data_IF_107882566967
#
_entry.id   IF_107882566967
#
_cell.length_a   1.000
_cell.length_b   1.000
_cell.length_c   1.000
_cell.angle_alpha   90.00
_cell.angle_beta   90.00
_cell.angle_gamma   90.00
#
_symmetry.space_group_name_H-M   'P 1'
#
loop_
_entity.id
_entity.type
_entity.pdbx_description
1 polymer ?
#
# COMPACT_ATOMS: atom_id res chain seq x y z
N UNK A 1 -2.90 17.89 59.22
CA UNK A 1 -4.12 18.77 58.46
C UNK A 1 -5.32 18.10 57.81
N UNK A 2 -6.40 18.30 58.34
CA UNK A 2 -7.66 17.56 57.84
C UNK A 2 -7.77 18.36 56.47
N UNK A 3 -7.76 18.11 55.59
CA UNK A 3 -8.30 18.24 53.90
C UNK A 3 -9.65 18.25 54.25
N UNK A 4 -10.45 19.56 54.55
CA UNK A 4 -12.05 19.36 54.57
C UNK A 4 -12.48 19.11 52.91
N UNK A 5 -12.39 18.70 52.55
CA UNK A 5 -12.59 18.24 50.75
C UNK A 5 -13.85 18.41 50.38
N UNK A 6 -14.45 19.61 50.20
CA UNK A 6 -15.95 19.77 49.65
C UNK A 6 -16.99 18.29 48.80
N UNK A 7 -17.64 17.64 49.38
CA UNK A 7 -18.26 16.91 48.81
C UNK A 7 -18.28 16.53 47.21
N UNK A 8 -18.82 18.17 47.26
CA UNK A 8 -19.14 18.62 45.55
C UNK A 8 -18.17 18.53 44.59
N UNK A 9 -16.39 19.18 45.55
CA UNK A 9 -15.70 18.55 44.73
C UNK A 9 -14.38 17.57 44.56
N UNK A 10 -14.91 16.92 45.21
CA UNK A 10 -14.51 14.79 45.71
C UNK A 10 -15.35 14.73 44.06
N UNK A 11 -16.85 14.49 44.36
CA UNK A 11 -17.75 14.20 43.11
C UNK A 11 -17.21 14.54 41.57
N UNK A 12 -17.03 16.06 41.71
CA UNK A 12 -16.24 16.60 40.06
C UNK A 12 -15.36 15.92 39.84
N UNK A 13 -14.36 15.49 40.75
CA UNK A 13 -12.99 14.66 40.68
C UNK A 13 -12.87 13.33 39.84
N UNK A 14 -13.86 12.69 41.09
CA UNK A 14 -14.88 10.90 40.08
C UNK A 14 -15.22 11.46 39.16
N UNK A 15 -16.26 12.24 38.95
CA UNK A 15 -16.72 12.51 37.09
C UNK A 15 -15.68 12.64 36.08
N UNK A 16 -14.82 13.87 36.48
CA UNK A 16 -13.23 13.74 35.24
C UNK A 16 -12.66 12.21 35.46
N UNK A 17 -12.36 11.58 36.46
CA UNK A 17 -11.64 10.74 36.28
C UNK A 17 -12.22 9.49 35.48
N UNK A 18 -13.74 9.66 35.82
CA UNK A 18 -14.67 8.22 35.03
C UNK A 18 -14.54 8.63 33.49
N UNK A 19 -14.81 10.03 33.02
CA UNK A 19 -14.32 10.31 31.87
C UNK A 19 -13.29 10.08 31.21
N UNK A 20 -12.07 10.37 31.79
CA UNK A 20 -10.98 9.93 31.26
C UNK A 20 -10.64 8.52 31.16
N UNK A 21 -11.11 7.73 32.09
CA UNK A 21 -10.93 5.66 31.83
C UNK A 21 -11.72 5.53 30.31
N UNK A 22 -13.55 5.93 30.38
CA UNK A 22 -13.72 5.86 29.67
C UNK A 22 -13.27 6.21 28.23
N UNK A 23 -12.83 7.02 28.26
CA UNK A 23 -11.88 7.82 26.65
C UNK A 23 -10.37 7.11 26.65
N UNK A 24 -10.07 6.45 27.43
CA UNK A 24 -8.74 5.94 27.28
C UNK A 24 -9.52 4.16 26.72
N UNK A 25 -10.78 3.65 27.48
CA UNK A 25 -11.12 2.58 26.88
C UNK A 25 -11.83 2.45 25.26
N UNK A 26 -12.08 3.47 24.73
CA UNK A 26 -12.00 3.85 23.73
C UNK A 26 -10.87 3.65 22.91
N UNK A 27 -10.11 4.59 23.08
CA UNK A 27 -8.82 4.68 22.46
C UNK A 27 -8.56 3.25 22.20
N UNK A 28 -8.20 2.53 23.07
CA UNK A 28 -7.68 1.14 23.08
C UNK A 28 -8.30 0.18 22.32
N UNK A 29 -9.63 0.28 22.39
CA UNK A 29 -10.40 -0.34 21.22
C UNK A 29 -10.22 -0.13 19.29
N UNK A 30 -10.75 1.24 19.70
CA UNK A 30 -10.52 2.05 18.69
C UNK A 30 -9.37 1.94 18.17
N UNK A 31 -8.18 1.91 18.61
CA UNK A 31 -6.45 1.61 18.06
C UNK A 31 -6.16 0.09 17.28
N UNK A 32 -6.72 -0.61 18.52
CA UNK A 32 -6.27 -2.16 17.99
C UNK A 32 -7.69 -2.88 16.90
N UNK A 33 -8.49 -2.27 16.65
CA UNK A 33 -9.57 -2.71 15.10
C UNK A 33 -8.62 -1.75 14.19
N UNK A 34 -8.26 -0.69 14.27
CA UNK A 34 -7.53 0.19 13.43
C UNK A 34 -6.44 -1.02 12.68
N UNK A 35 -5.78 -1.27 13.92
CA UNK A 35 -4.41 -2.36 13.44
C UNK A 35 -4.55 -3.71 12.69
N UNK A 36 -5.96 -4.14 12.69
CA UNK A 36 -6.22 -5.16 12.45
C UNK A 36 -6.79 -4.81 11.07
N UNK A 37 -7.51 -3.49 11.02
CA UNK A 37 -7.96 -3.29 9.23
C UNK A 37 -6.57 -3.00 8.78
N UNK A 38 -5.70 -2.37 8.87
CA UNK A 38 -4.45 -2.33 8.19
C UNK A 38 -3.61 -3.44 7.36
N UNK A 39 -3.61 -4.06 8.82
CA UNK A 39 -3.31 -6.13 8.44
C UNK A 39 -4.13 -6.29 7.40
N UNK A 40 -5.34 -6.45 7.52
CA UNK A 40 -6.01 -7.03 6.13
C UNK A 40 -6.01 -6.18 4.99
N UNK A 41 -5.72 -5.14 4.72
CA UNK A 41 -5.21 -4.07 3.63
C UNK A 41 -3.79 -4.50 3.09
N UNK A 42 -2.97 -4.55 4.15
CA UNK A 42 -1.59 -5.59 3.53
C UNK A 42 -2.06 -6.45 3.21
N UNK A 43 -2.90 -7.68 3.76
CA UNK A 43 -2.70 -8.83 3.00
C UNK A 43 -3.88 -8.77 1.10
N UNK A 44 -5.05 -7.97 1.62
CA UNK A 44 -5.01 -7.38 -0.25
C UNK A 44 -4.45 -7.10 -0.95
N UNK A 45 -3.43 -6.12 -0.68
CA UNK A 45 -2.44 -5.79 -1.21
C UNK A 45 -1.23 -6.67 -1.92
N UNK A 46 -1.11 -7.85 -0.75
CA UNK A 46 -0.53 -9.02 -1.32
C UNK A 46 -0.81 -9.97 -2.82
N UNK A 47 -2.18 -10.15 -2.49
CA UNK A 47 -3.09 -10.91 -2.90
C UNK A 47 -3.86 -10.11 -4.48
N UNK A 48 -3.55 -8.93 -4.83
CA UNK A 48 -4.24 -8.44 -5.59
C UNK A 48 -2.61 -8.35 -6.61
N UNK A 49 -1.47 -7.97 -5.95
CA UNK A 49 -0.39 -8.18 -6.68
C UNK A 49 0.10 -9.43 -7.30
N UNK A 50 -0.11 -10.24 -6.43
CA UNK A 50 0.06 -11.46 -6.82
C UNK A 50 -0.62 -11.92 -8.18
N UNK A 51 -1.86 -11.94 -8.15
CA UNK A 51 -2.65 -12.09 -9.41
C UNK A 51 -2.21 -11.12 -10.73
N UNK A 52 -1.57 -10.20 -10.43
CA UNK A 52 -1.23 -9.13 -11.44
C UNK A 52 -0.18 -9.94 -11.99
N UNK A 53 1.12 -10.43 -10.94
CA UNK A 53 2.28 -10.93 -11.46
C UNK A 53 1.83 -12.12 -12.08
N UNK A 54 0.35 -13.35 -11.78
CA UNK A 54 0.75 -14.36 -12.10
C UNK A 54 -0.26 -13.94 -14.27
N UNK A 55 -0.19 -13.15 -14.54
CA UNK A 55 -0.83 -12.71 -15.88
C UNK A 55 1.04 -12.11 -16.38
N UNK A 56 1.60 -11.93 -16.22
CA UNK A 56 2.97 -10.95 -16.44
C UNK A 56 3.37 -12.16 -17.54
N UNK A 57 3.84 -13.76 -17.24
CA UNK A 57 4.45 -14.41 -17.95
C UNK A 57 3.58 -14.35 -19.54
N UNK A 58 2.55 -14.30 -19.42
CA UNK A 58 1.39 -14.29 -20.87
C UNK A 58 1.65 -13.35 -21.78
N UNK A 59 1.60 -11.87 -20.77
CA UNK A 59 1.97 -10.72 -21.43
C UNK A 59 3.29 -10.44 -21.94
N UNK A 60 4.90 -11.12 -21.33
CA UNK A 60 6.19 -11.52 -21.69
C UNK A 60 6.17 -12.50 -22.74
N UNK A 61 5.58 -13.61 -23.26
CA UNK A 61 5.64 -14.39 -24.69
C UNK A 61 5.00 -13.00 -25.66
N UNK A 62 3.56 -12.40 -25.41
CA UNK A 62 2.90 -11.59 -26.47
C UNK A 62 3.92 -10.27 -26.70
N UNK A 63 4.46 -10.19 -25.92
CA UNK A 63 5.78 -8.98 -26.14
C UNK A 63 6.75 -9.50 -27.01
N UNK A 64 7.27 -10.61 -26.68
CA UNK A 64 8.19 -11.34 -27.09
C UNK A 64 7.80 -11.90 -28.70
N UNK A 65 6.69 -12.48 -29.02
CA UNK A 65 6.45 -12.58 -30.38
C UNK A 65 6.05 -11.49 -31.42
N UNK A 66 5.45 -10.59 -30.51
CA UNK A 66 4.92 -9.36 -31.02
C UNK A 66 6.01 -7.83 -31.26
N UNK A 67 6.37 -7.85 -30.27
CA UNK A 67 6.79 -6.54 -30.03
C UNK A 67 9.03 -7.08 -29.88
N UNK A 68 9.05 -7.36 -30.99
CA UNK A 68 10.51 -7.63 -31.05
C UNK A 68 11.26 -6.73 -31.17
N UNK A 69 11.32 -5.10 -31.23
CA UNK A 69 11.46 -4.03 -31.09
C UNK A 69 11.79 -3.61 -29.21
N UNK A 70 11.03 -4.25 -28.39
CA UNK A 70 10.59 -4.03 -27.12
C UNK A 70 11.54 -4.98 -25.90
N UNK A 71 12.36 -5.23 -26.30
CA UNK A 71 13.48 -6.17 -25.40
C UNK A 71 13.54 -5.32 -23.66
N UNK A 72 13.19 -4.07 -24.03
CA UNK A 72 12.68 -3.15 -22.71
C UNK A 72 12.08 -3.80 -22.01
N UNK A 73 10.87 -4.15 -22.69
CA UNK A 73 9.49 -4.81 -21.73
C UNK A 73 9.30 -5.96 -21.02
N UNK A 74 10.29 -7.16 -22.10
CA UNK A 74 10.50 -7.96 -21.69
C UNK A 74 11.68 -8.03 -19.82
N UNK A 75 12.88 -7.75 -20.38
CA UNK A 75 13.25 -7.30 -18.93
C UNK A 75 13.01 -6.78 -17.87
N UNK A 76 12.00 -5.79 -18.21
CA UNK A 76 11.07 -4.84 -17.19
C UNK A 76 9.91 -5.69 -16.53
N UNK A 77 9.33 -6.99 -17.13
CA UNK A 77 8.53 -7.91 -16.65
C UNK A 77 9.46 -8.97 -15.93
N UNK A 78 10.78 -9.18 -16.96
CA UNK A 78 11.44 -10.43 -15.36
C UNK A 78 11.83 -9.56 -14.23
N UNK A 79 12.10 -8.22 -14.20
CA UNK A 79 12.92 -7.57 -12.98
C UNK A 79 11.20 -8.17 -12.47
N UNK A 80 10.11 -7.27 -12.72
CA UNK A 80 9.30 -7.13 -11.75
C UNK A 80 8.80 -8.35 -11.34
N UNK A 81 9.06 -9.58 -12.11
CA UNK A 81 8.24 -10.84 -11.35
C UNK A 81 9.53 -11.59 -10.44
N UNK A 82 10.74 -10.95 -10.64
CA UNK A 82 11.77 -11.69 -9.42
C UNK A 82 11.86 -10.65 -8.39
N UNK A 83 11.21 -9.66 -8.60
CA UNK A 83 11.19 -8.35 -7.49
C UNK A 83 10.41 -8.84 -6.12
N UNK A 84 9.19 -9.54 -6.97
CA UNK A 84 7.85 -10.09 -6.52
C UNK A 84 8.49 -11.32 -5.51
N UNK A 85 9.22 -12.47 -6.46
CA UNK A 85 9.17 -13.16 -5.69
C UNK A 85 10.65 -13.07 -4.27
N UNK A 86 11.18 -12.19 -4.24
CA UNK A 86 11.68 -11.26 -3.33
C UNK A 86 11.20 -10.74 -1.95
N UNK A 87 10.14 -9.84 -2.79
CA UNK A 87 8.94 -9.46 -1.53
C UNK A 87 8.53 -10.32 -1.11
N UNK A 88 7.85 -11.11 -1.55
CA UNK A 88 7.19 -12.65 -1.33
C UNK A 88 8.14 -13.43 -0.06
N UNK A 89 9.59 -13.68 -0.30
CA UNK A 89 10.73 -14.30 0.19
C UNK A 89 10.79 -13.54 1.72
N UNK A 90 10.74 -12.25 1.67
CA UNK A 90 10.87 -11.48 2.46
C UNK A 90 9.53 -11.18 3.83
N UNK A 91 8.59 -11.01 3.01
CA UNK A 91 7.24 -10.23 3.34
C UNK A 91 7.36 -8.77 3.51
N UNK A 92 8.57 -8.22 3.06
CA UNK A 92 8.75 -6.61 3.26
C UNK A 92 7.55 -6.22 2.23
N UNK A 93 6.70 -5.10 2.47
CA UNK A 93 5.91 -4.42 2.01
C UNK A 93 6.40 -3.17 1.30
N UNK A 94 7.70 -2.43 1.82
CA UNK A 94 8.38 -1.52 1.00
C UNK A 94 8.64 -2.12 -0.50
N UNK A 95 9.47 -3.47 -0.32
CA UNK A 95 9.48 -4.24 -1.57
C UNK A 95 8.74 -4.61 -2.84
N UNK A 96 7.28 -4.81 -2.29
CA UNK A 96 6.35 -4.79 -2.83
C UNK A 96 5.49 -3.59 -3.46
N UNK A 97 5.93 -2.30 -2.65
CA UNK A 97 5.98 -1.26 -3.01
C UNK A 97 6.64 -0.89 -4.72
N UNK A 98 7.94 -1.23 -4.33
CA UNK A 98 8.66 -1.27 -5.16
C UNK A 98 7.94 -2.17 -6.69
N UNK A 99 8.15 -3.65 -6.41
CA UNK A 99 7.21 -3.99 -7.82
C UNK A 99 5.98 -3.32 -8.29
N UNK A 100 5.03 -2.71 -7.24
CA UNK A 100 4.27 -2.17 -7.71
C UNK A 100 4.26 -0.98 -8.51
N UNK A 101 5.63 -0.69 -8.30
CA UNK A 101 5.61 1.02 -8.83
C UNK A 101 6.21 0.64 -10.61
N UNK A 102 7.18 -0.90 -10.40
CA UNK A 102 7.77 -1.43 -11.28
C UNK A 102 6.34 -1.99 -12.57
N UNK A 103 5.43 -2.50 -12.08
CA UNK A 103 4.31 -2.65 -12.92
C UNK A 103 3.29 -1.69 -13.22
N UNK A 104 3.10 -0.66 -12.28
CA UNK A 104 2.93 0.66 -13.33
C UNK A 104 3.57 0.88 -13.98
N UNK A 105 4.89 1.20 -13.98
CA UNK A 105 5.51 1.59 -15.67
C UNK A 105 6.13 0.60 -16.41
N UNK A 106 5.24 -0.92 -16.56
CA UNK A 106 4.98 -1.57 -17.69
C UNK A 106 3.68 -1.14 -18.68
N UNK A 107 2.68 -0.39 -17.15
CA UNK A 107 1.29 -0.06 -18.24
C UNK A 107 1.61 0.68 -18.68
N UNK A 108 2.35 1.90 -18.75
CA UNK A 108 2.67 3.24 -19.34
C UNK A 108 3.33 3.10 -20.15
N UNK A 109 4.28 2.03 -20.04
CA UNK A 109 5.06 1.30 -22.00
C UNK A 109 4.58 0.75 -22.86
N UNK A 110 3.38 0.08 -22.31
CA UNK A 110 2.22 -0.84 -22.82
C UNK A 110 1.17 0.32 -23.55
N UNK A 111 0.97 1.68 -23.32
CA UNK A 111 -0.35 2.54 -23.86
C UNK A 111 0.44 2.94 -24.63
N UNK A 112 1.58 3.10 -24.39
CA UNK A 112 2.52 4.39 -25.57
C UNK A 112 3.05 2.94 -26.63
N UNK A 113 2.29 1.97 -27.14
CA UNK A 113 2.67 0.99 -27.71
C UNK A 113 0.88 1.19 -28.66
N UNK A 114 1.45 1.70 -30.03
CA UNK A 114 -0.09 2.14 -31.09
C UNK A 114 -0.64 0.20 -31.06
N UNK A 115 -2.51 0.00 -31.34
CA UNK A 115 -2.85 -0.94 -31.23
C UNK A 115 -2.56 -1.99 -32.80
N UNK A 116 -1.21 -0.91 -33.73
CA UNK A 116 -1.68 -1.28 -35.03
C UNK A 116 -1.65 -3.05 -35.70
N UNK A 117 -1.11 -3.75 -34.75
CA UNK A 117 -1.00 -5.02 -35.22
C UNK A 117 -1.40 -6.51 -34.02
N UNK A 118 -2.08 -5.70 -32.85
CA UNK A 118 -2.63 -6.83 -32.04
C UNK A 118 -4.11 -7.65 -32.56
N UNK A 119 -4.22 -9.02 -32.11
CA UNK A 119 -5.53 -9.67 -32.16
C UNK A 119 -6.40 -9.10 -30.63
N UNK A 120 -7.74 -9.41 -31.05
CA UNK A 120 -8.64 -9.26 -30.03
C UNK A 120 -8.40 -9.84 -28.66
N UNK A 121 -7.73 -11.02 -29.03
CA UNK A 121 -7.09 -11.89 -27.67
C UNK A 121 -6.01 -10.85 -27.13
N UNK A 122 -5.23 -10.24 -27.44
CA UNK A 122 -4.17 -9.74 -27.22
C UNK A 122 -4.27 -7.98 -26.30
N UNK A 123 -5.34 -7.43 -26.95
CA UNK A 123 -6.37 -6.52 -26.55
C UNK A 123 -7.01 -6.81 -25.04
N UNK A 124 -7.53 -7.88 -25.34
CA UNK A 124 -8.08 -8.46 -23.97
C UNK A 124 -7.22 -8.88 -22.97
N UNK A 125 -5.93 -9.18 -23.18
CA UNK A 125 -4.63 -9.50 -22.25
C UNK A 125 -4.33 -8.41 -21.49
N UNK A 126 -4.37 -7.45 -22.85
CA UNK A 126 -3.39 -5.76 -22.26
C UNK A 126 -4.51 -4.86 -21.10
N UNK A 127 -6.09 -5.29 -21.73
CA UNK A 127 -6.99 -4.88 -20.77
C UNK A 127 -7.14 -5.64 -19.29
N UNK A 128 -6.90 -6.86 -19.30
CA UNK A 128 -7.01 -7.44 -18.12
C UNK A 128 -6.24 -7.42 -16.88
N UNK A 129 -4.84 -6.98 -18.19
CA UNK A 129 -3.66 -6.84 -17.07
C UNK A 129 -4.04 -5.23 -16.24
N UNK A 130 -4.09 -4.37 -17.55
CA UNK A 130 -4.33 -3.00 -16.99
C UNK A 130 -5.40 -3.18 -16.05
N UNK A 131 -6.98 -3.40 -16.16
CA UNK A 131 -7.45 -3.41 -15.01
C UNK A 131 -7.11 -4.17 -13.68
N UNK A 132 -5.97 -5.56 -13.84
CA UNK A 132 -5.43 -5.74 -12.47
C UNK A 132 -4.55 -4.82 -11.68
N UNK A 133 -3.75 -4.13 -12.48
CA UNK A 133 -2.79 -3.16 -12.55
C UNK A 133 -3.76 -1.71 -11.42
N UNK A 134 -4.97 -1.37 -11.78
CA UNK A 134 -5.49 -0.29 -11.67
C UNK A 134 -6.21 -0.64 -10.04
N UNK A 135 -6.56 -2.34 -9.97
CA UNK A 135 -6.66 -2.34 -8.50
C UNK A 135 -5.90 -2.78 -7.62
N UNK A 136 -4.60 -2.75 -8.38
CA UNK A 136 -3.36 -2.89 -7.31
C UNK A 136 -3.16 -1.02 -6.84
N UNK A 137 -3.12 -0.45 -7.79
CA UNK A 137 -3.03 1.12 -7.17
C UNK A 137 -4.07 1.32 -6.56
N UNK A 138 -5.22 1.16 -6.75
CA UNK A 138 -6.77 1.15 -5.21
C UNK A 138 -6.23 0.81 -4.36
N UNK A 139 -5.90 -0.35 -4.51
CA UNK A 139 -5.53 -1.41 -2.76
C UNK A 139 -4.49 -0.67 -2.34
N UNK A 140 -3.40 0.06 -2.93
CA UNK A 140 -2.40 0.50 -2.03
C UNK A 140 -2.89 1.92 -1.75
N UNK A 141 -3.80 2.44 -2.26
CA UNK A 141 -4.00 3.87 -1.60
C UNK A 141 -4.90 3.17 -0.43
N UNK A 142 -6.05 2.43 -0.81
CA UNK A 142 -6.61 2.37 0.65
C UNK A 142 -5.65 1.86 1.91
N UNK A 143 -4.17 1.36 2.04
CA UNK A 143 -3.80 0.67 2.69
C UNK A 143 -3.11 1.78 3.29
N UNK A 144 -2.61 3.26 2.56
CA UNK A 144 -2.36 4.02 3.01
C UNK A 144 -3.11 4.77 4.01
N UNK A 145 -4.32 5.08 2.84
CA UNK A 145 -5.16 5.56 4.12
C UNK A 145 -5.39 5.03 5.26
N UNK A 146 -5.55 3.93 5.12
CA UNK A 146 -5.61 2.84 6.65
C UNK A 146 -4.74 3.46 7.44
N UNK A 147 -3.18 3.34 7.10
CA UNK A 147 -1.78 3.52 7.80
C UNK A 147 -2.04 5.09 8.40
N UNK A 148 -2.20 6.28 7.52
CA UNK A 148 -2.42 7.15 8.26
C UNK A 148 -3.78 7.39 8.85
N UNK A 149 -5.04 7.25 8.86
CA UNK A 149 -6.17 7.11 10.15
C UNK A 149 -5.81 6.28 11.02
N UNK A 150 -5.20 5.15 11.28
CA UNK A 150 -4.27 4.48 12.01
C UNK A 150 -3.33 5.96 13.11
N UNK A 151 -2.47 6.34 12.31
CA UNK A 151 -1.39 7.68 12.87
C UNK A 151 -1.91 8.48 13.31
N UNK A 152 -3.29 9.14 12.76
CA UNK A 152 -3.79 10.34 13.50
C UNK A 152 -5.12 9.75 14.62
N UNK A 153 -5.38 8.75 14.87
CA UNK A 153 -6.30 8.11 16.04
C UNK A 153 -5.30 8.08 16.77
N UNK A 154 -4.49 7.34 16.78
CA UNK A 154 -3.03 7.62 18.24
C UNK A 154 -2.62 8.85 18.71
N UNK A 155 -2.88 9.58 17.59
CA UNK A 155 -2.65 11.58 18.30
C UNK A 155 -3.91 11.62 19.21
N UNK A 156 -5.05 11.58 18.38
CA UNK A 156 -6.30 11.88 19.21
C UNK A 156 -6.49 11.39 20.05
N UNK A 157 -6.03 9.38 21.12
CA UNK A 157 -6.07 9.12 22.08
C UNK A 157 -4.79 9.38 23.06
N UNK A 158 -4.33 10.05 23.52
CA UNK A 158 -3.73 10.61 24.70
C UNK A 158 -3.99 10.06 25.93
N UNK A 159 -3.59 9.70 26.98
CA UNK A 159 -2.07 9.11 26.51
C UNK A 159 -2.17 7.52 25.81
N UNK A 160 -3.13 7.03 25.84
CA UNK A 160 -3.13 5.40 24.96
C UNK A 160 -2.64 5.03 24.38
N UNK A 161 -2.73 5.98 23.16
CA UNK A 161 -1.70 6.13 21.94
C UNK A 161 -0.38 6.26 21.74
N UNK A 162 0.18 6.57 22.87
CA UNK A 162 1.65 6.19 22.99
C UNK A 162 2.10 4.61 23.30
N UNK A 163 0.67 4.16 23.57
CA UNK A 163 1.53 2.58 24.04
C UNK A 163 1.47 1.47 22.66
N UNK A 164 0.86 2.53 21.59
CA UNK A 164 1.06 2.16 20.23
C UNK A 164 2.10 2.73 19.46
N UNK A 165 2.97 1.91 18.72
CA UNK A 165 4.19 2.39 17.89
C UNK A 165 3.48 3.06 16.75
N UNK A 166 3.73 3.53 16.12
CA UNK A 166 3.32 5.11 14.83
C UNK A 166 3.04 3.37 13.64
N UNK A 167 2.79 3.60 13.04
CA UNK A 167 3.20 2.55 11.65
C UNK A 167 3.52 2.89 10.59
N UNK A 168 4.59 2.47 10.19
CA UNK A 168 5.28 3.03 8.29
C UNK A 168 4.27 3.17 7.14
N UNK A 169 3.73 5.03 6.79
CA UNK A 169 2.72 4.56 6.02
C UNK A 169 3.83 4.23 4.33
N UNK A 170 2.97 3.77 3.32
CA UNK A 170 3.79 3.13 2.47
C UNK A 170 4.05 4.68 1.80
N UNK A 171 5.58 4.46 1.17
CA UNK A 171 5.93 5.49 0.41
C UNK A 171 6.24 6.95 1.03
N UNK A 172 6.46 6.79 2.87
CA UNK A 172 6.62 7.90 3.84
C UNK A 172 7.90 8.41 3.17
N UNK A 173 9.14 7.75 2.60
CA UNK A 173 10.25 7.88 2.63
C UNK A 173 10.68 8.19 1.03
N UNK A 174 9.37 8.35 0.01
CA UNK A 174 9.97 8.75 -1.28
C UNK A 174 10.61 9.97 -0.94
N UNK A 175 11.57 10.51 -1.62
CA UNK A 175 12.09 12.12 -1.72
C UNK A 175 11.29 12.49 -3.05
N UNK A 176 10.57 13.52 -3.45
CA UNK A 176 10.21 13.78 -4.28
C UNK A 176 11.15 14.69 -5.24
N UNK A 177 12.31 14.77 -4.37
CA UNK A 177 13.55 15.52 -5.18
C UNK A 177 14.64 14.25 -5.63
N UNK A 178 14.55 13.25 -5.55
CA UNK A 178 15.32 11.98 -6.27
C UNK A 178 14.78 12.22 -8.08
N UNK A 179 15.52 12.25 -8.30
CA UNK A 179 15.74 12.55 -10.26
C UNK A 179 14.85 10.99 -10.31
N UNK A 180 13.57 10.94 -11.20
CA UNK A 180 13.35 9.68 -11.48
C UNK A 180 14.38 8.78 -12.06
N UNK A 181 14.76 7.42 -11.34
CA UNK A 181 15.52 6.88 -12.68
C UNK A 181 15.63 6.85 -13.92
N UNK A 182 16.43 7.48 -14.41
CA UNK A 182 16.75 7.96 -15.83
C UNK A 182 16.84 7.13 -16.83
N UNK A 183 15.89 6.91 -16.96
CA UNK A 183 15.10 6.03 -18.36
C UNK A 183 16.81 5.61 -18.95
N UNK A 184 17.53 4.74 -18.84
CA UNK A 184 18.22 4.26 -19.70
C UNK A 184 17.48 3.74 -20.61
N UNK A 185 16.54 3.78 -20.90
CA UNK A 185 15.84 3.26 -22.24
C UNK A 185 15.63 4.31 -23.18
N UNK A 186 16.39 4.07 -24.33
CA UNK A 186 16.49 5.11 -25.50
C UNK A 186 17.66 5.71 -25.87
N UNK A 187 18.59 4.75 -26.00
CA UNK A 187 19.82 5.25 -27.19
C UNK A 187 19.80 3.95 -28.08
#
# INVERSE_FOLDING_TARGET
MNVNINKGLLLGVLGIFGCAVVWNVIGLVTLSMQREAVRGDVGRVWTITERAIELLPRLENDVEVFMKDRQDLVELITIARNDFLAAEKSGNLDQLSGVIDAVMAIQVQIEAYPEVNLTQQQVALMDETAGSINRISFARDTLIESQVGFNQSRIIFFPVGLMFPRMSVLGEYHDPSTPLPTSNFGG
#
